data_IF_659121038744
#
_entry.id   IF_659121038744
#
_cell.length_a   1.000
_cell.length_b   1.000
_cell.length_c   1.000
_cell.angle_alpha   90.00
_cell.angle_beta   90.00
_cell.angle_gamma   90.00
#
_symmetry.space_group_name_H-M   'P 1'
#
loop_
_entity.id
_entity.type
_entity.pdbx_description
1 polymer ?
#
# COMPACT_ATOMS: atom_id res chain seq x y z
N UNK A 1 -1.33 -1.09 -11.30
CA UNK A 1 -0.53 -2.21 -12.13
C UNK A 1 1.14 -2.47 -11.97
N UNK A 2 1.71 -1.36 -11.64
CA UNK A 2 3.47 -1.75 -10.95
C UNK A 2 3.08 -2.87 -9.83
N UNK A 3 2.50 -3.27 -9.23
CA UNK A 3 2.70 -4.19 -7.90
C UNK A 3 1.82 -5.41 -8.09
N UNK A 4 1.08 -5.33 -9.42
CA UNK A 4 0.37 -6.23 -9.67
C UNK A 4 -0.57 -6.91 -8.43
N UNK A 5 -1.13 -5.73 -8.09
CA UNK A 5 -2.19 -6.31 -6.82
C UNK A 5 -3.50 -5.35 -7.32
N UNK A 6 -4.10 -6.01 -6.73
CA UNK A 6 -5.44 -4.64 -6.34
C UNK A 6 -5.31 -3.85 -4.85
N UNK A 7 -6.15 -2.46 -5.81
CA UNK A 7 -5.67 -1.76 -4.54
C UNK A 7 -7.64 -1.13 -3.98
N UNK A 8 -7.64 -1.61 -2.98
CA UNK A 8 -8.72 -0.87 -2.12
C UNK A 8 -9.07 0.72 -1.79
N UNK A 9 -10.19 1.32 -2.11
CA UNK A 9 -10.16 2.75 -1.87
C UNK A 9 -11.29 2.80 -0.54
N UNK A 10 -11.08 3.50 0.50
CA UNK A 10 -11.79 2.84 1.77
C UNK A 10 -12.51 4.60 1.73
N UNK A 11 -13.49 4.70 2.20
CA UNK A 11 -14.16 6.13 2.33
C UNK A 11 -14.92 5.87 3.21
N UNK A 12 -15.64 6.51 4.34
CA UNK A 12 -16.78 6.36 5.40
C UNK A 12 -17.51 6.71 4.97
N UNK A 13 -19.00 6.78 5.89
CA UNK A 13 -20.16 7.25 5.39
C UNK A 13 -20.00 8.61 5.24
N UNK A 14 -19.71 9.24 5.80
CA UNK A 14 -19.53 11.23 6.40
C UNK A 14 -18.67 11.78 4.62
N UNK A 15 -17.31 11.13 4.12
CA UNK A 15 -17.39 11.56 3.04
C UNK A 15 -17.99 11.08 2.17
N UNK A 16 -18.37 9.74 1.93
CA UNK A 16 -19.86 8.91 0.54
C UNK A 16 -20.70 9.93 0.53
N UNK A 17 -21.25 10.25 1.81
CA UNK A 17 -23.02 10.93 2.14
C UNK A 17 -22.06 12.85 0.99
N UNK A 18 -21.24 13.03 1.59
CA UNK A 18 -21.60 14.50 1.75
C UNK A 18 -20.95 14.93 -0.33
N UNK A 19 -21.37 16.22 -0.49
CA UNK A 19 -20.92 16.05 -1.88
C UNK A 19 -19.50 17.88 -1.58
N UNK A 20 -18.60 17.16 -1.84
CA UNK A 20 -17.17 18.12 -2.14
C UNK A 20 -16.96 18.60 -3.06
N UNK A 21 -16.29 19.89 -3.67
CA UNK A 21 -16.06 21.05 -4.61
C UNK A 21 -14.55 20.53 -4.06
N UNK A 22 -13.80 19.65 -5.54
CA UNK A 22 -12.37 19.82 -5.61
C UNK A 22 -12.10 20.60 -6.70
N UNK A 23 -10.77 20.55 -6.97
CA UNK A 23 -10.38 20.65 -8.03
C UNK A 23 -10.33 19.34 -8.92
N UNK A 24 -10.71 19.56 -10.53
CA UNK A 24 -10.63 18.25 -11.37
C UNK A 24 -9.59 17.54 -10.78
N UNK A 25 -9.56 15.57 -11.32
CA UNK A 25 -8.21 15.15 -11.38
C UNK A 25 -7.91 15.28 -12.62
N UNK A 26 -6.71 15.27 -12.55
CA UNK A 26 -5.53 15.19 -13.77
C UNK A 26 -5.79 13.22 -13.60
N UNK A 27 -5.87 13.22 -15.37
CA UNK A 27 -5.79 11.92 -15.77
C UNK A 27 -4.34 11.11 -16.51
N UNK A 28 -3.31 10.47 -16.62
CA UNK A 28 -2.27 10.40 -16.90
C UNK A 28 -2.29 10.23 -17.96
N UNK A 29 -1.72 9.98 -19.07
CA UNK A 29 -1.43 9.80 -20.80
C UNK A 29 -0.73 8.78 -20.26
N UNK A 30 -0.16 8.39 -20.25
CA UNK A 30 0.75 7.17 -19.98
C UNK A 30 0.53 6.82 -17.90
N UNK A 31 0.79 5.43 -18.21
CA UNK A 31 0.08 4.54 -17.44
C UNK A 31 1.95 3.60 -17.16
N UNK A 32 2.05 3.78 -15.76
CA UNK A 32 3.10 2.33 -15.17
C UNK A 32 2.60 1.33 -15.16
N UNK A 33 2.87 0.50 -16.25
CA UNK A 33 2.58 -0.62 -16.35
C UNK A 33 3.62 -2.20 -15.51
N UNK A 34 4.32 -1.50 -14.78
CA UNK A 34 5.51 -2.44 -14.34
C UNK A 34 5.47 -3.45 -15.25
N UNK A 35 6.60 -4.56 -14.68
CA UNK A 35 7.35 -5.35 -15.56
C UNK A 35 6.54 -5.97 -16.53
N UNK A 36 6.45 -5.78 -17.37
CA UNK A 36 5.67 -6.37 -18.94
C UNK A 36 6.59 -7.14 -19.84
N UNK A 37 6.69 -8.38 -20.01
CA UNK A 37 7.36 -8.56 -21.27
C UNK A 37 6.58 -8.06 -22.52
N UNK A 38 7.36 -7.84 -23.20
CA UNK A 38 6.76 -7.08 -24.50
C UNK A 38 6.86 -7.79 -26.05
N UNK A 39 8.35 -8.02 -25.80
CA UNK A 39 9.01 -8.84 -27.11
C UNK A 39 9.41 -10.41 -26.91
N UNK A 40 9.52 -11.20 -28.00
CA UNK A 40 10.11 -12.52 -27.64
C UNK A 40 11.16 -12.72 -27.01
N UNK A 41 11.96 -11.63 -28.33
CA UNK A 41 13.61 -11.18 -27.64
C UNK A 41 13.28 -11.01 -26.22
N UNK A 42 13.17 -10.33 -25.43
CA UNK A 42 13.19 -9.61 -23.75
C UNK A 42 12.70 -11.15 -23.29
N UNK A 43 11.81 -11.57 -23.38
CA UNK A 43 11.55 -13.47 -22.66
C UNK A 43 12.53 -14.51 -23.16
N UNK A 44 13.55 -14.15 -23.92
CA UNK A 44 14.69 -14.95 -24.66
C UNK A 44 16.26 -14.25 -23.84
N UNK A 45 15.74 -13.09 -23.18
CA UNK A 45 16.86 -12.67 -22.61
C UNK A 45 16.95 -13.11 -20.81
N UNK A 46 15.86 -13.57 -20.72
CA UNK A 46 15.98 -14.45 -18.99
C UNK A 46 16.40 -16.03 -18.61
N UNK A 47 17.29 -15.81 -18.09
CA UNK A 47 18.08 -17.12 -17.90
C UNK A 47 16.94 -18.28 -17.45
N UNK A 48 15.67 -17.60 -16.99
CA UNK A 48 14.52 -18.64 -16.86
C UNK A 48 13.35 -17.51 -16.37
N UNK A 49 12.26 -17.92 -17.29
CA UNK A 49 11.25 -17.38 -17.23
C UNK A 49 10.10 -18.06 -16.23
N UNK A 50 9.37 -17.51 -15.79
CA UNK A 50 7.93 -18.56 -14.69
C UNK A 50 6.93 -16.73 -14.49
N UNK A 51 5.78 -17.03 -14.37
CA UNK A 51 4.73 -16.25 -14.35
C UNK A 51 5.08 -15.92 -12.79
N UNK A 52 5.45 -16.75 -11.79
CA UNK A 52 5.73 -16.08 -10.67
C UNK A 52 7.16 -16.16 -9.97
N UNK A 53 8.00 -16.37 -10.74
CA UNK A 53 9.31 -16.53 -10.52
C UNK A 53 9.86 -15.07 -10.44
N UNK A 54 9.99 -14.76 -9.50
CA UNK A 54 10.57 -13.59 -8.79
C UNK A 54 12.76 -13.14 -9.04
N UNK A 55 12.59 -12.54 -10.48
CA UNK A 55 13.91 -12.94 -10.89
C UNK A 55 14.51 -11.61 -10.36
N UNK A 56 14.49 -10.77 -9.85
CA UNK A 56 15.11 -9.90 -9.10
C UNK A 56 14.77 -9.44 -7.75
N UNK A 57 14.07 -10.47 -7.33
CA UNK A 57 14.38 -10.36 -5.70
C UNK A 57 13.27 -9.66 -5.13
N UNK A 58 12.38 -8.67 -5.93
CA UNK A 58 11.63 -7.57 -4.96
C UNK A 58 10.31 -8.07 -5.24
N UNK A 59 10.04 -9.44 -5.01
CA UNK A 59 8.50 -9.94 -5.03
C UNK A 59 7.84 -9.67 -6.17
N UNK A 60 7.95 -8.64 -7.24
CA UNK A 60 7.26 -8.13 -8.31
C UNK A 60 7.82 -9.43 -9.86
N UNK A 61 7.26 -10.35 -9.91
CA UNK A 61 7.16 -11.09 -11.31
C UNK A 61 6.96 -10.50 -12.38
N UNK A 62 7.78 -10.64 -13.43
CA UNK A 62 7.41 -10.25 -14.56
C UNK A 62 6.49 -10.90 -15.25
N UNK A 63 5.55 -10.23 -16.22
CA UNK A 63 4.40 -11.44 -16.74
C UNK A 63 4.54 -10.89 -18.12
N UNK A 64 3.89 -11.60 -19.32
CA UNK A 64 3.39 -11.36 -20.26
C UNK A 64 1.79 -10.66 -20.38
N UNK A 65 1.29 -10.09 -21.22
CA UNK A 65 0.06 -9.29 -21.44
C UNK A 65 -1.00 -10.57 -22.07
N UNK A 66 -2.33 -11.32 -22.01
CA UNK A 66 -3.18 -11.45 -23.29
C UNK A 66 -2.80 -10.79 -24.66
N UNK A 67 -3.12 -11.74 -25.91
CA UNK A 67 -3.19 -11.68 -26.92
C UNK A 67 -1.57 -11.08 -27.34
N UNK A 68 -0.66 -10.72 -26.91
CA UNK A 68 0.97 -11.33 -27.19
C UNK A 68 1.23 -12.45 -27.72
N UNK A 69 0.82 -13.56 -27.27
CA UNK A 69 1.09 -14.75 -27.80
C UNK A 69 2.63 -15.46 -27.15
N UNK A 70 3.53 -14.09 -26.11
CA UNK A 70 3.84 -14.76 -25.53
C UNK A 70 3.91 -15.50 -24.38
N UNK A 71 4.24 -16.38 -23.69
CA UNK A 71 4.22 -17.65 -22.48
C UNK A 71 2.66 -17.19 -22.15
N UNK A 72 1.83 -18.11 -22.48
CA UNK A 72 0.51 -17.99 -21.92
C UNK A 72 0.51 -18.39 -20.71
N UNK A 73 -0.40 -17.72 -19.75
CA UNK A 73 -0.47 -18.87 -18.22
C UNK A 73 -2.20 -18.70 -18.29
N UNK A 74 -2.49 -19.67 -17.25
CA UNK A 74 -3.69 -19.64 -16.86
C UNK A 74 -3.83 -19.05 -15.45
N UNK A 75 -4.41 -18.19 -15.02
CA UNK A 75 -5.01 -17.85 -13.50
C UNK A 75 -5.84 -18.37 -13.50
N UNK A 76 -5.98 -18.62 -12.00
CA UNK A 76 -7.34 -18.93 -10.94
C UNK A 76 -6.92 -18.96 -9.57
N UNK A 77 -7.75 -18.93 -9.12
CA UNK A 77 -8.09 -19.15 -7.38
C UNK A 77 -6.99 -20.17 -6.57
N UNK A 78 -6.57 -21.06 -7.13
CA UNK A 78 -6.04 -21.99 -6.49
C UNK A 78 -3.79 -21.96 -6.24
N UNK A 79 -3.28 -22.56 -5.46
CA UNK A 79 -2.05 -22.74 -5.21
C UNK A 79 -1.35 -22.82 -6.48
N UNK A 80 0.01 -22.42 -6.97
CA UNK A 80 0.89 -22.37 -8.39
C UNK A 80 2.31 -22.25 -8.02
N UNK A 81 3.00 -23.07 -8.51
CA UNK A 81 3.94 -22.53 -8.60
C UNK A 81 4.97 -21.50 -9.56
N UNK A 82 5.96 -21.49 -9.76
CA UNK A 82 6.66 -20.59 -10.21
C UNK A 82 6.59 -20.04 -11.47
N UNK A 83 6.18 -21.58 -12.30
CA UNK A 83 5.83 -21.13 -13.73
C UNK A 83 4.36 -21.00 -14.31
N UNK A 84 3.85 -20.86 -12.68
CA UNK A 84 2.76 -20.72 -12.64
C UNK A 84 1.44 -21.62 -12.98
N UNK A 85 2.00 -22.91 -13.16
CA UNK A 85 1.34 -24.27 -13.30
C UNK A 85 0.63 -24.43 -11.58
N UNK A 86 -0.61 -25.25 -12.08
CA UNK A 86 -1.34 -25.37 -10.47
C UNK A 86 0.18 -26.38 -9.91
N UNK A 87 -0.10 -26.36 -8.07
CA UNK A 87 0.11 -27.12 -7.12
C UNK A 87 -0.57 -26.64 -6.06
N UNK A 88 -0.38 -27.83 -5.32
CA UNK A 88 -0.83 -28.09 -3.79
C UNK A 88 0.62 -28.66 -3.03
N UNK A 89 1.59 -28.36 -3.55
CA UNK A 89 3.04 -28.48 -2.86
C UNK A 89 3.05 -27.80 -1.54
N UNK A 90 3.25 -27.84 -0.23
CA UNK A 90 3.71 -27.09 0.97
C UNK A 90 5.03 -25.73 0.23
N UNK A 91 5.72 -26.37 -0.31
CA UNK A 91 7.19 -25.74 -0.86
C UNK A 91 6.96 -24.20 -1.71
N UNK A 92 5.70 -24.57 -2.71
CA UNK A 92 5.62 -24.03 -3.61
C UNK A 92 4.48 -22.90 -2.95
N UNK A 93 3.74 -22.98 -2.00
CA UNK A 93 3.03 -22.01 -1.03
C UNK A 93 3.53 -21.35 -0.24
N UNK A 94 4.71 -22.02 0.26
CA UNK A 94 5.79 -20.53 1.41
C UNK A 94 6.64 -19.89 0.54
N UNK A 95 7.27 -20.50 -0.65
CA UNK A 95 7.74 -19.19 -1.72
C UNK A 95 6.88 -18.54 -1.96
N UNK A 96 5.94 -18.98 -2.67
CA UNK A 96 4.90 -17.93 -3.27
C UNK A 96 4.27 -17.01 -1.86
N UNK A 97 4.37 -17.37 -0.70
CA UNK A 97 3.93 -16.71 0.45
C UNK A 97 4.93 -15.65 0.56
N UNK A 98 6.13 -16.02 0.76
CA UNK A 98 7.46 -15.21 0.95
C UNK A 98 8.06 -13.75 -0.34
N UNK A 99 7.48 -14.61 -1.58
CA UNK A 99 7.30 -13.29 -2.73
C UNK A 99 6.58 -12.67 -1.98
N UNK A 100 5.14 -13.14 -2.28
CA UNK A 100 4.16 -11.78 -2.11
C UNK A 100 4.44 -10.46 -0.40
N UNK A 101 5.20 -11.39 0.30
CA UNK A 101 5.28 -10.52 1.42
C UNK A 101 6.00 -9.39 1.18
N UNK A 102 8.02 -10.16 0.48
CA UNK A 102 8.19 -9.14 0.17
C UNK A 102 7.93 -8.07 -1.20
N UNK A 103 7.19 -8.24 -1.67
CA UNK A 103 6.27 -7.40 -2.64
C UNK A 103 5.69 -6.31 -1.87
N UNK A 104 4.80 -6.90 -0.74
CA UNK A 104 4.36 -6.12 0.10
C UNK A 104 5.16 -5.22 1.21
N UNK A 105 5.73 -5.30 1.53
CA UNK A 105 6.81 -4.91 2.20
C UNK A 105 7.62 -3.99 1.48
N UNK A 106 7.95 -4.13 0.14
CA UNK A 106 8.81 -3.48 -1.00
C UNK A 106 8.04 -2.03 -1.31
N UNK A 107 6.60 -2.27 -1.04
CA UNK A 107 5.52 -1.38 -2.12
C UNK A 107 5.57 -0.15 -0.76
N UNK A 108 6.03 -0.68 0.46
CA UNK A 108 5.37 0.22 1.78
C UNK A 108 5.70 2.06 1.64
N UNK A 109 6.73 1.97 1.22
CA UNK A 109 7.19 2.89 1.73
C UNK A 109 7.06 4.23 -0.22
N UNK A 110 6.64 3.18 -0.82
CA UNK A 110 6.00 4.03 -2.24
C UNK A 110 4.49 4.27 -2.34
N UNK A 111 3.63 3.33 -0.97
CA UNK A 111 2.64 4.29 -0.97
C UNK A 111 2.04 5.85 -0.60
N UNK A 112 1.21 5.97 -0.38
CA UNK A 112 1.08 7.94 -0.22
C UNK A 112 1.49 8.00 1.47
N UNK A 113 2.66 8.78 1.59
CA UNK A 113 3.07 8.76 3.10
C UNK A 113 1.97 9.62 4.29
N UNK A 114 2.45 9.50 5.42
CA UNK A 114 1.80 10.01 6.15
C UNK A 114 1.71 11.87 6.29
N UNK A 115 0.66 12.08 6.51
CA UNK A 115 0.59 13.60 6.81
C UNK A 115 1.33 13.80 7.98
N UNK A 116 2.27 14.66 8.44
CA UNK A 116 3.03 14.82 9.72
C UNK A 116 2.78 15.96 10.20
N UNK A 117 2.04 16.28 10.86
CA UNK A 117 1.67 17.98 11.58
C UNK A 117 2.73 17.73 13.05
N UNK A 118 4.33 18.00 13.41
CA UNK A 118 5.04 17.92 14.16
C UNK A 118 5.41 18.89 14.99
N UNK A 119 5.13 19.21 16.09
CA UNK A 119 5.49 20.07 17.77
C UNK A 119 6.38 19.73 17.97
N UNK A 120 7.90 20.51 18.22
CA UNK A 120 9.07 20.05 18.53
C UNK A 120 8.78 19.53 20.27
N UNK A 121 9.46 18.78 20.48
CA UNK A 121 9.79 18.02 21.82
C UNK A 121 8.61 17.89 22.74
N UNK A 122 7.22 16.97 22.06
CA UNK A 122 6.29 16.78 22.55
C UNK A 122 6.44 15.58 22.60
N UNK A 123 5.99 15.00 24.01
CA UNK A 123 5.94 13.22 24.35
C UNK A 123 5.03 12.87 24.12
N UNK A 124 3.32 13.71 23.65
CA UNK A 124 2.18 12.89 23.20
C UNK A 124 2.00 12.90 21.62
N UNK A 125 1.91 12.05 20.82
CA UNK A 125 1.73 11.77 19.34
C UNK A 125 -0.06 11.05 19.45
N UNK A 126 -0.55 11.97 18.47
CA UNK A 126 -2.01 11.17 18.33
C UNK A 126 -2.00 10.72 16.44
N UNK A 127 -2.21 9.61 16.55
CA UNK A 127 -2.63 8.95 14.98
C UNK A 127 -4.02 8.67 14.68
N UNK A 128 -4.58 9.20 13.42
CA UNK A 128 -5.62 9.15 12.78
C UNK A 128 -5.52 9.01 11.69
N UNK A 129 -7.20 8.50 10.89
CA UNK A 129 -7.13 8.17 9.40
C UNK A 129 -8.75 8.54 9.38
N UNK A 130 -9.16 8.86 7.96
CA UNK A 130 -10.07 8.83 7.60
C UNK A 130 -11.23 10.41 8.04
N UNK A 131 -12.65 10.27 8.08
CA UNK A 131 -12.93 11.87 8.40
C UNK A 131 -12.72 11.98 9.90
N UNK A 132 -11.94 11.40 10.92
CA UNK A 132 -11.39 11.89 11.78
C UNK A 132 -10.74 13.22 11.86
N UNK A 133 -10.15 13.77 10.19
CA UNK A 133 -9.39 15.00 10.11
C UNK A 133 -10.30 15.74 9.98
N UNK A 134 -11.55 15.59 9.87
CA UNK A 134 -12.86 16.76 10.46
C UNK A 134 -12.73 17.75 11.82
N UNK A 135 -12.71 16.82 12.46
CA UNK A 135 -12.88 16.82 14.05
C UNK A 135 -11.26 17.24 15.02
N UNK A 136 -9.88 17.06 13.90
CA UNK A 136 -8.63 17.44 14.35
C UNK A 136 -8.64 19.15 14.52
N UNK A 137 -9.31 19.62 13.96
CA UNK A 137 -9.25 21.55 14.23
C UNK A 137 -9.99 21.64 15.60
N UNK A 138 -10.77 21.09 15.88
CA UNK A 138 -11.74 21.10 17.34
C UNK A 138 -10.79 20.68 18.73
N UNK A 139 -10.01 19.77 18.44
CA UNK A 139 -9.42 18.77 19.20
C UNK A 139 -8.45 19.84 19.44
N UNK A 140 -7.45 20.48 18.63
CA UNK A 140 -6.70 21.35 18.75
C UNK A 140 -6.97 22.48 19.36
N UNK A 141 -7.91 23.08 19.00
CA UNK A 141 -8.50 24.33 20.12
C UNK A 141 -8.63 23.97 20.88
N UNK A 142 -9.14 22.35 21.72
CA UNK A 142 -9.41 22.26 23.08
C UNK A 142 -8.22 22.15 23.58
N UNK A 143 -7.23 21.13 22.75
CA UNK A 143 -6.02 21.04 23.96
C UNK A 143 -5.00 22.38 23.83
N UNK A 144 -5.04 23.39 22.68
CA UNK A 144 -4.60 24.77 22.97
C UNK A 144 -4.95 25.49 24.31
N UNK A 145 -6.26 25.33 24.20
CA UNK A 145 -6.90 25.76 25.41
C UNK A 145 -6.39 25.02 26.85
N UNK A 146 -6.16 24.19 26.67
CA UNK A 146 -5.15 23.58 28.13
C UNK A 146 -3.79 23.43 27.96
N UNK A 147 -3.69 24.20 26.87
CA UNK A 147 -2.14 24.64 27.09
C UNK A 147 -1.52 23.46 26.53
N UNK A 148 -1.86 22.87 26.78
CA UNK A 148 -1.33 20.91 26.34
C UNK A 148 -0.88 21.13 24.01
N UNK A 149 0.35 20.82 23.99
CA UNK A 149 0.43 20.32 22.34
C UNK A 149 1.10 19.30 21.90
N UNK A 150 0.23 18.48 20.88
CA UNK A 150 0.77 17.17 20.91
C UNK A 150 1.26 17.17 18.94
N UNK A 151 1.86 16.60 19.01
CA UNK A 151 2.97 15.59 17.16
C UNK A 151 0.88 15.03 16.54
N UNK A 152 0.66 15.30 15.56
CA UNK A 152 0.10 14.47 15.45
C UNK A 152 0.52 13.82 13.67
N UNK A 153 -0.03 12.91 13.43
CA UNK A 153 0.06 11.35 12.13
C UNK A 153 -1.22 11.03 11.58
N UNK A 154 -1.68 11.95 10.35
CA UNK A 154 -2.67 11.01 9.35
C UNK A 154 -2.40 10.01 8.56
N UNK A 155 -2.35 8.96 8.81
CA UNK A 155 -2.60 7.77 8.14
C UNK A 155 -3.48 7.66 6.89
N UNK A 156 -2.97 7.66 5.42
CA UNK A 156 -3.31 8.03 4.32
C UNK A 156 -3.49 6.00 3.53
N UNK A 157 -2.63 5.21 3.71
CA UNK A 157 -2.89 4.13 3.00
C UNK A 157 -2.01 2.64 3.90
N UNK A 158 -2.47 1.84 4.02
CA UNK A 158 -1.99 0.37 3.90
C UNK A 158 -1.00 -0.25 3.21
N UNK A 159 -0.51 -0.97 3.22
CA UNK A 159 0.66 -0.79 4.75
C UNK A 159 1.06 -0.27 5.33
N UNK A 160 1.49 0.24 6.68
CA UNK A 160 1.46 1.46 7.13
C UNK A 160 2.93 1.84 6.77
N UNK A 161 3.18 2.93 5.96
CA UNK A 161 4.76 3.92 5.36
C UNK A 161 5.51 3.66 6.95
N UNK A 162 6.64 3.52 6.88
CA UNK A 162 7.89 3.75 7.55
C UNK A 162 8.00 5.27 8.39
N UNK A 163 7.14 5.95 7.52
CA UNK A 163 7.18 7.39 8.51
C UNK A 163 6.17 7.54 9.56
N UNK A 164 5.43 6.39 9.73
CA UNK A 164 4.12 6.16 11.16
C UNK A 164 5.05 5.67 11.93
N UNK A 165 5.55 4.35 11.74
CA UNK A 165 6.94 4.03 12.89
C UNK A 165 7.75 4.78 13.85
N UNK A 166 8.18 5.47 12.73
CA UNK A 166 9.08 6.90 13.05
C UNK A 166 8.58 7.34 13.94
N UNK A 167 6.87 8.08 14.00
CA UNK A 167 6.74 8.94 14.39
C UNK A 167 6.06 8.18 15.70
N UNK A 168 5.61 6.86 16.01
CA UNK A 168 5.41 6.35 17.49
C UNK A 168 6.63 5.76 17.76
N UNK A 169 8.19 5.89 17.60
CA UNK A 169 8.97 5.86 18.35
C UNK A 169 9.52 7.09 18.91
N UNK A 170 8.88 8.04 17.94
CA UNK A 170 9.86 9.57 18.76
C UNK A 170 8.72 10.06 20.01
N UNK A 171 7.89 9.51 20.34
CA UNK A 171 6.78 9.98 21.14
C UNK A 171 6.65 8.72 22.65
N UNK A 172 6.30 8.94 23.61
CA UNK A 172 6.30 8.23 25.04
C UNK A 172 4.99 7.68 24.98
N UNK A 173 3.95 8.53 24.41
CA UNK A 173 2.36 8.20 24.53
C UNK A 173 1.99 8.37 23.40
N UNK A 174 1.18 7.34 22.75
CA UNK A 174 0.83 7.65 20.95
C UNK A 174 -0.54 7.39 21.30
N UNK A 175 -1.74 8.22 21.18
CA UNK A 175 -2.85 8.07 21.34
C UNK A 175 -3.37 8.03 19.98
N UNK A 176 -4.26 6.52 19.57
CA UNK A 176 -4.83 6.47 17.79
C UNK A 176 -6.40 7.06 18.74
N UNK A 177 -7.10 7.49 17.54
CA UNK A 177 -8.40 8.16 17.47
C UNK A 177 -9.17 7.26 15.98
N UNK A 178 -10.05 6.35 16.84
CA UNK A 178 -10.29 5.17 16.11
C UNK A 178 -12.14 5.56 16.10
N UNK A 179 -12.93 5.61 15.11
CA UNK A 179 -14.01 5.98 15.24
C UNK A 179 -15.37 4.90 15.20
N UNK A 180 -14.42 3.58 14.93
CA UNK A 180 -15.68 2.34 15.21
C UNK A 180 -15.33 2.41 16.86
N UNK A 181 -15.88 1.09 17.36
CA UNK A 181 -16.41 0.74 18.45
C UNK A 181 -15.87 0.02 19.09
N UNK A 182 -15.09 -1.15 18.47
CA UNK A 182 -14.34 -1.98 18.78
C UNK A 182 -12.86 -1.82 18.43
N UNK A 183 -12.11 -0.77 18.13
CA UNK A 183 -10.91 0.05 17.84
C UNK A 183 -10.41 -0.90 16.20
#
# INVERSE_FOLDING_TARGET
ERYQTVVFGFADLDLGMNRWVCSGFEYPEDFDRGKVVRTQEQLESFEEYGRYLDIDGDGIAWRTLPGSGLAPFLSRGSGRNVQGAYSERPDDYLDNMARLKRKIEGARDKLPAPVLREEKEQEVGIIYYGSMENSIQEIDDILEATGLKVSQCRVRALPLHSGVEAFVERHQIVIVLEINRDG
#
